data_IF_959192529581
#
_entry.id   IF_959192529581
#
_cell.length_a   1.000
_cell.length_b   1.000
_cell.length_c   1.000
_cell.angle_alpha   90.00
_cell.angle_beta   90.00
_cell.angle_gamma   90.00
#
_symmetry.space_group_name_H-M   'P 1'
#
loop_
_entity.id
_entity.type
_entity.pdbx_description
1 polymer ?
#
# COMPACT_ATOMS: atom_id res chain seq x y z
N UNK A 1 -8.38 -23.26 -7.79
CA UNK A 1 -7.77 -21.83 -7.55
C UNK A 1 -6.39 -21.16 -7.73
N UNK A 2 -6.16 -20.26 -8.41
CA UNK A 2 -4.25 -20.13 -8.82
C UNK A 2 -3.62 -19.10 -7.68
N UNK A 3 -2.80 -19.40 -7.07
CA UNK A 3 -2.24 -18.97 -6.41
C UNK A 3 -2.32 -16.75 -6.18
N UNK A 4 -1.83 -16.78 -7.53
CA UNK A 4 -2.01 -15.60 -7.76
C UNK A 4 -3.54 -14.72 -7.28
N UNK A 5 -4.81 -15.74 -7.56
CA UNK A 5 -6.33 -15.08 -6.95
C UNK A 5 -5.96 -15.02 -5.86
N UNK A 6 -5.61 -16.15 -5.31
CA UNK A 6 -5.68 -16.20 -3.50
C UNK A 6 -4.65 -14.63 -3.10
N UNK A 7 -3.75 -14.38 -3.33
CA UNK A 7 -3.29 -12.90 -3.39
C UNK A 7 -3.70 -12.27 -3.62
N UNK A 8 -4.26 -12.03 -4.66
CA UNK A 8 -5.05 -10.88 -5.07
C UNK A 8 -6.35 -10.65 -3.96
N UNK A 9 -6.99 -11.41 -3.56
CA UNK A 9 -8.20 -11.59 -3.06
C UNK A 9 -7.58 -11.20 -1.74
N UNK A 10 -6.63 -11.62 -1.08
CA UNK A 10 -6.04 -11.33 0.24
C UNK A 10 -5.34 -10.18 0.33
N UNK A 11 -4.77 -9.65 -0.74
CA UNK A 11 -5.28 -7.93 -0.41
C UNK A 11 -6.37 -7.26 0.03
N UNK A 12 -7.29 -7.56 -1.10
CA UNK A 12 -8.13 -6.64 -0.88
C UNK A 12 -8.77 -7.04 0.62
N UNK A 13 -8.64 -8.39 0.83
CA UNK A 13 -9.55 -8.32 2.34
C UNK A 13 -8.83 -7.87 3.22
N UNK A 14 -7.30 -7.64 3.12
CA UNK A 14 -6.64 -7.25 4.72
C UNK A 14 -6.62 -5.47 4.49
N UNK A 15 -6.61 -4.86 3.52
CA UNK A 15 -6.49 -3.76 3.19
C UNK A 15 -7.90 -2.82 2.65
N UNK A 16 -8.32 -3.43 1.70
CA UNK A 16 -9.80 -2.52 1.18
C UNK A 16 -10.58 -2.87 1.76
N UNK A 17 -10.65 -4.07 2.38
CA UNK A 17 -12.23 -4.22 3.53
C UNK A 17 -12.20 -4.47 4.76
N UNK A 18 -10.73 -3.69 5.10
CA UNK A 18 -9.75 -3.72 6.50
C UNK A 18 -11.26 -2.08 6.80
N UNK A 19 -11.53 -2.79 8.48
CA UNK A 19 -12.33 -1.24 8.98
C UNK A 19 -11.03 -0.57 9.54
N UNK A 20 -9.97 -1.09 9.58
CA UNK A 20 -8.93 0.10 9.87
C UNK A 20 -8.57 1.09 9.15
N UNK A 21 -8.50 2.47 8.88
CA UNK A 21 -7.97 3.17 7.86
C UNK A 21 -6.24 3.22 7.55
N UNK A 22 -5.75 3.53 9.42
CA UNK A 22 -4.44 2.90 8.73
C UNK A 22 -3.52 1.71 8.51
N UNK A 23 -4.26 0.78 7.75
CA UNK A 23 -3.80 -0.10 6.93
C UNK A 23 -3.88 0.09 5.29
N UNK A 24 -5.02 0.92 4.91
CA UNK A 24 -5.10 1.42 3.58
C UNK A 24 -4.35 2.72 3.40
N UNK A 25 -3.57 3.60 4.93
CA UNK A 25 -2.80 4.56 4.42
C UNK A 25 -1.40 4.23 4.37
N UNK A 26 -1.16 3.17 5.02
CA UNK A 26 -0.06 2.59 5.48
C UNK A 26 0.40 1.41 4.27
N UNK A 27 -0.32 0.79 3.57
CA UNK A 27 -0.68 0.04 2.40
C UNK A 27 -0.28 1.28 1.07
N UNK A 28 -0.90 2.42 0.60
CA UNK A 28 -1.04 3.07 -0.21
C UNK A 28 -0.20 4.27 -0.33
N UNK A 29 1.10 4.14 0.92
CA UNK A 29 1.66 5.08 0.99
C UNK A 29 3.30 4.58 1.13
N UNK A 30 2.97 3.16 0.71
CA UNK A 30 4.45 2.04 0.67
C UNK A 30 5.31 2.53 -1.10
N UNK A 31 6.49 2.96 -0.76
CA UNK A 31 7.07 3.35 -2.19
C UNK A 31 6.81 2.32 -3.03
N UNK A 32 6.82 1.20 -2.71
CA UNK A 32 6.79 -0.07 -3.75
C UNK A 32 5.28 -0.53 -4.49
N UNK A 33 4.42 -0.48 -3.02
CA UNK A 33 3.26 -0.45 -3.66
C UNK A 33 2.78 0.60 -4.69
N UNK A 34 3.07 1.93 -4.22
CA UNK A 34 2.43 2.99 -5.22
C UNK A 34 3.37 2.93 -6.45
N UNK A 35 4.41 2.64 -6.36
CA UNK A 35 5.04 2.62 -7.63
C UNK A 35 4.21 1.43 -9.09
N UNK A 36 3.93 0.48 -8.00
CA UNK A 36 3.66 -0.92 -8.64
C UNK A 36 1.90 -0.35 -9.41
N UNK A 37 1.16 0.29 -8.40
CA UNK A 37 -0.30 0.73 -8.74
C UNK A 37 0.03 2.04 -9.93
N UNK A 38 1.02 2.71 -9.81
CA UNK A 38 1.03 3.78 -11.00
C UNK A 38 1.49 2.84 -12.37
N UNK A 39 1.81 1.72 -12.42
CA UNK A 39 2.18 1.24 -13.61
C UNK A 39 0.96 0.51 -14.14
N UNK A 40 0.22 -0.35 -12.94
CA UNK A 40 -0.89 -0.70 -13.85
C UNK A 40 -2.15 -0.06 -13.87
N UNK A 41 -1.99 0.86 -13.09
CA UNK A 41 -3.40 2.45 -13.76
C UNK A 41 -2.27 2.47 -15.30
N UNK A 42 -1.43 2.81 -15.53
CA UNK A 42 -0.95 3.26 -16.77
C UNK A 42 -1.76 1.91 -18.02
N UNK A 43 -1.18 1.28 -17.39
CA UNK A 43 -1.70 -0.30 -18.17
C UNK A 43 -2.83 -0.12 -18.62
N UNK A 44 -4.20 -0.17 -17.42
CA UNK A 44 -5.50 -0.20 -17.23
C UNK A 44 -5.91 0.89 -18.13
N UNK A 45 -5.42 1.89 -18.18
CA UNK A 45 -5.92 3.14 -19.21
C UNK A 45 -5.32 2.61 -20.26
N UNK A 46 -4.36 2.63 -21.10
CA UNK A 46 -3.85 2.10 -22.03
C UNK A 46 -4.73 0.81 -22.80
N UNK A 47 -5.46 -0.01 -22.23
CA UNK A 47 -6.49 -0.76 -22.56
C UNK A 47 -7.89 -0.93 -22.16
N UNK A 48 -8.07 0.71 -22.02
CA UNK A 48 -9.36 1.19 -22.23
C UNK A 48 -9.96 0.97 -21.27
N UNK A 49 -9.33 0.62 -19.82
CA UNK A 49 -9.60 0.86 -18.52
C UNK A 49 -10.62 -0.77 -18.40
N UNK A 50 -9.91 -1.76 -19.30
CA UNK A 50 -10.99 -2.98 -19.37
C UNK A 50 -10.47 -4.07 -18.26
N UNK A 51 -11.43 -4.47 -17.14
CA UNK A 51 -10.93 -5.43 -16.01
C UNK A 51 -10.99 -3.79 -15.44
N UNK A 52 -9.64 -4.74 -14.12
CA UNK A 52 -9.18 -3.78 -13.13
C UNK A 52 -8.21 -3.50 -13.05
N UNK A 53 -7.51 -2.42 -12.49
CA UNK A 53 -5.92 -2.60 -12.40
C UNK A 53 -5.01 -3.79 -12.38
N UNK A 54 -5.44 -4.32 -10.94
CA UNK A 54 -4.92 -5.65 -10.62
C UNK A 54 -5.07 -7.02 -11.87
N UNK A 55 -5.63 -6.81 -12.75
CA UNK A 55 -5.58 -7.29 -13.56
C UNK A 55 -4.27 -7.37 -14.57
N UNK A 56 -3.80 -6.29 -14.22
CA UNK A 56 -2.52 -6.23 -15.54
C UNK A 56 -1.30 -6.45 -14.64
N UNK A 57 -1.53 -6.93 -13.26
CA UNK A 57 -0.30 -7.17 -12.75
C UNK A 57 0.59 -8.42 -12.85
N UNK A 58 1.61 -8.73 -12.74
CA UNK A 58 2.84 -9.54 -12.65
C UNK A 58 2.22 -10.32 -11.62
N UNK A 59 2.79 -11.86 -11.63
CA UNK A 59 2.58 -12.63 -10.08
C UNK A 59 3.74 -12.10 -9.04
N UNK A 60 5.01 -11.64 -9.53
CA UNK A 60 5.62 -11.07 -8.85
C UNK A 60 5.36 -9.56 -8.07
N UNK A 61 4.34 -8.98 -8.88
CA UNK A 61 4.00 -7.52 -8.19
C UNK A 61 2.95 -7.46 -7.63
N UNK A 62 2.34 -8.72 -7.55
CA UNK A 62 1.10 -9.22 -6.63
C UNK A 62 1.33 -9.91 -5.53
N UNK A 63 2.84 -10.95 -5.59
CA UNK A 63 3.11 -11.17 -4.47
C UNK A 63 4.20 -10.34 -3.68
N UNK A 64 4.95 -9.44 -4.22
CA UNK A 64 5.20 -8.14 -3.40
C UNK A 64 4.41 -7.18 -2.57
N UNK A 65 3.09 -6.85 -3.27
CA UNK A 65 1.55 -5.76 -3.03
C UNK A 65 1.64 -7.28 -1.71
N UNK A 66 1.17 -8.56 -1.86
CA UNK A 66 0.45 -9.20 -0.84
C UNK A 66 1.67 -9.35 0.04
N UNK A 67 2.73 -9.58 0.17
CA UNK A 67 3.94 -9.77 1.68
C UNK A 67 3.26 -8.36 2.24
N UNK A 68 3.47 -6.85 1.59
CA UNK A 68 3.32 -6.10 2.04
C UNK A 68 2.26 -5.76 2.82
N UNK A 69 0.91 -6.30 2.33
CA UNK A 69 -0.40 -6.48 2.64
C UNK A 69 -0.40 -7.10 4.36
N UNK A 70 0.22 -8.16 4.41
CA UNK A 70 0.14 -9.38 5.36
C UNK A 70 1.09 -8.50 6.66
N UNK A 71 2.53 -7.91 6.38
CA UNK A 71 2.90 -7.24 6.74
C UNK A 71 2.36 -6.18 7.98
N UNK A 72 1.24 -5.21 7.35
CA UNK A 72 0.54 -4.48 7.26
C UNK A 72 -0.58 -4.60 8.72
N UNK A 73 -1.07 -6.18 7.72
CA UNK A 73 -2.05 -6.71 8.72
C UNK A 73 -1.93 -7.17 10.30
N UNK A 74 -0.42 -7.48 10.12
CA UNK A 74 -0.22 -7.78 11.94
C UNK A 74 0.99 -6.73 12.28
N UNK A 75 0.74 -5.41 12.04
CA UNK A 75 0.89 -4.25 13.04
C UNK A 75 0.00 -3.63 13.52
N UNK A 76 -0.12 -3.35 14.53
CA UNK A 76 -0.81 -2.55 15.29
C UNK A 76 -0.94 -1.12 14.85
N UNK A 77 -2.39 -0.75 14.16
CA UNK A 77 -2.76 0.40 13.86
C UNK A 77 -1.92 1.94 14.00
N UNK A 78 -2.24 1.85 15.53
CA UNK A 78 -1.95 2.90 15.97
C UNK A 78 0.05 3.13 16.14
N UNK A 79 0.53 2.06 15.99
CA UNK A 79 1.90 1.94 15.56
C UNK A 79 2.43 2.49 13.80
N UNK A 80 1.15 1.89 13.35
CA UNK A 80 1.32 2.39 11.12
C UNK A 80 0.70 3.90 11.06
N UNK A 81 -0.15 4.29 12.19
CA UNK A 81 -0.24 5.11 12.15
C UNK A 81 0.72 6.48 12.72
N UNK A 82 1.69 6.16 14.19
CA UNK A 82 2.32 6.68 13.99
C UNK A 82 3.42 7.03 13.28
N UNK A 83 4.08 6.38 12.75
CA UNK A 83 4.83 6.11 11.63
C UNK A 83 4.38 6.95 10.88
N UNK A 84 3.29 7.13 10.21
CA UNK A 84 3.00 8.04 8.96
C UNK A 84 2.72 9.75 9.99
N UNK A 85 2.66 9.77 10.61
CA UNK A 85 2.15 11.20 11.66
C UNK A 85 3.62 11.60 11.71
N UNK A 86 4.81 11.01 12.07
CA UNK A 86 6.28 11.18 11.93
C UNK A 86 6.56 11.66 10.17
N UNK A 87 6.24 11.65 9.84
CA UNK A 87 6.69 11.06 8.64
C UNK A 87 6.21 12.22 7.70
N UNK A 88 5.00 12.89 8.26
CA UNK A 88 3.93 14.09 7.52
C UNK A 88 4.11 15.28 8.39
N UNK A 89 5.04 15.42 9.32
CA UNK A 89 4.78 16.30 10.52
C UNK A 89 6.22 15.73 11.51
N UNK A 90 7.27 16.70 10.34
CA UNK A 90 8.66 16.47 11.34
C UNK A 90 8.75 17.73 12.37
N UNK A 91 8.46 17.25 13.30
CA UNK A 91 8.82 17.83 14.96
C UNK A 91 9.51 18.84 14.59
N UNK A 92 9.30 20.25 14.08
CA UNK A 92 10.13 21.59 14.63
C UNK A 92 10.87 21.82 15.32
N UNK A 93 11.10 20.90 16.09
CA UNK A 93 12.02 20.93 17.60
C UNK A 93 13.53 21.19 17.11
N UNK A 94 13.80 21.99 16.00
CA UNK A 94 15.48 21.83 15.65
C UNK A 94 16.32 23.07 15.53
N UNK A 95 15.58 24.13 15.51
CA UNK A 95 16.26 25.62 15.54
C UNK A 95 16.47 25.98 17.18
N UNK A 96 17.80 25.11 17.14
CA UNK A 96 18.60 26.21 18.42
C UNK A 96 19.44 27.55 17.56
N UNK A 97 18.67 27.87 17.37
CA UNK A 97 19.74 29.63 17.11
C UNK A 97 21.22 29.68 18.38
N UNK A 98 21.79 29.15 17.48
CA UNK A 98 23.49 29.52 18.11
C UNK A 98 23.36 31.20 18.12
N UNK A 99 23.65 31.62 19.38
CA UNK A 99 24.44 33.71 19.86
C UNK A 99 25.58 33.72 20.04
#
# INVERSE_FOLDING_TARGET
MSNILKMKQGIVRLIDESSEQAYKIAFYSNPDVSRILERLIAEWERNNRKGIPLDYATEEEVEVMYNIAVKISKTPPQALMSTYLSEIMPSSSGEKKKR
#
